data_IF_948758118687
#
_entry.id   IF_948758118687
#
_cell.length_a   1.000
_cell.length_b   1.000
_cell.length_c   1.000
_cell.angle_alpha   90.00
_cell.angle_beta   90.00
_cell.angle_gamma   90.00
#
_symmetry.space_group_name_H-M   'P 1'
#
loop_
_entity.id
_entity.type
_entity.pdbx_description
1 polymer ?
#
# COMPACT_ATOMS: atom_id res chain seq x y z
N UNK A 1 54.33 7.47 17.21
CA UNK A 1 53.54 6.55 16.10
C UNK A 1 54.25 6.17 14.92
N UNK A 2 55.08 5.12 14.41
CA UNK A 2 55.57 4.78 12.67
C UNK A 2 54.51 5.06 12.13
N UNK A 3 55.23 5.08 10.97
CA UNK A 3 54.49 5.91 9.93
C UNK A 3 53.83 4.98 9.58
N UNK A 4 54.53 3.19 9.48
CA UNK A 4 54.14 1.80 9.45
C UNK A 4 52.25 1.57 9.79
N UNK A 5 52.44 2.30 11.45
CA UNK A 5 51.38 2.01 12.22
C UNK A 5 49.84 2.94 11.45
N UNK A 6 50.26 3.89 11.28
CA UNK A 6 49.64 4.84 10.38
C UNK A 6 48.80 4.37 9.36
N UNK A 7 49.36 3.39 8.40
CA UNK A 7 49.19 2.48 7.59
C UNK A 7 48.40 1.76 7.76
N UNK A 8 49.14 1.12 8.53
CA UNK A 8 47.61 0.37 9.09
C UNK A 8 46.30 0.28 9.47
N UNK A 9 46.72 1.54 10.55
CA UNK A 9 45.32 1.89 11.51
C UNK A 9 43.95 2.51 9.85
N UNK A 10 44.87 3.33 8.84
CA UNK A 10 43.83 3.34 7.94
C UNK A 10 43.18 2.34 7.41
N UNK A 11 43.97 1.40 7.22
CA UNK A 11 43.34 0.16 6.59
C UNK A 11 42.18 -0.53 7.39
N UNK A 12 42.40 -0.82 8.85
CA UNK A 12 41.67 -0.73 9.49
C UNK A 12 40.27 -0.28 9.42
N UNK A 13 40.38 0.72 9.36
CA UNK A 13 39.24 2.23 9.20
C UNK A 13 38.42 2.14 8.19
N UNK A 14 38.80 2.09 7.09
CA UNK A 14 38.95 1.40 5.69
C UNK A 14 37.77 0.30 5.85
N UNK A 15 38.22 -0.84 6.29
CA UNK A 15 37.88 -2.31 6.06
C UNK A 15 36.37 -2.22 7.40
N UNK A 16 36.46 -1.41 8.28
CA UNK A 16 35.51 -0.95 9.15
C UNK A 16 34.28 -0.45 8.37
N UNK A 17 34.94 0.73 7.69
CA UNK A 17 33.50 1.66 7.09
C UNK A 17 32.95 0.67 5.79
N UNK A 18 33.48 -0.32 5.00
CA UNK A 18 33.19 -1.11 3.92
C UNK A 18 32.53 -2.30 4.44
N UNK A 19 32.70 -2.78 5.93
CA UNK A 19 32.20 -3.74 6.90
C UNK A 19 30.58 -3.24 7.04
N UNK A 20 30.33 -2.06 7.46
CA UNK A 20 29.40 -1.02 7.84
C UNK A 20 28.45 -1.10 6.41
N UNK A 21 28.57 -0.70 5.76
CA UNK A 21 28.22 -0.38 4.23
C UNK A 21 27.51 -1.54 4.25
N UNK A 22 28.14 -2.89 3.76
CA UNK A 22 27.56 -3.75 3.38
C UNK A 22 26.57 -4.50 4.17
N UNK A 23 26.82 -4.23 5.84
CA UNK A 23 25.73 -5.04 6.40
C UNK A 23 24.45 -3.90 6.32
N UNK A 24 25.05 -2.69 6.16
CA UNK A 24 23.71 -1.71 5.97
C UNK A 24 22.98 -1.75 4.73
N UNK A 25 23.36 -2.23 3.55
CA UNK A 25 22.98 -2.74 2.90
C UNK A 25 22.10 -4.35 2.31
N UNK A 26 22.70 -4.74 3.20
CA UNK A 26 22.07 -6.25 3.55
C UNK A 26 20.82 -6.22 4.28
N UNK A 27 21.05 -5.77 5.34
CA UNK A 27 19.67 -4.91 6.08
C UNK A 27 18.61 -4.13 5.78
N UNK A 28 18.63 -3.43 4.47
CA UNK A 28 17.72 -2.80 3.17
C UNK A 28 17.27 -3.88 2.56
N UNK A 29 18.29 -5.09 1.59
CA UNK A 29 17.68 -5.99 0.78
C UNK A 29 17.01 -6.94 1.37
N UNK A 30 17.31 -7.30 2.93
CA UNK A 30 16.23 -7.97 3.39
C UNK A 30 14.86 -7.72 3.48
N UNK A 31 14.83 -6.26 4.43
CA UNK A 31 13.61 -6.37 4.29
C UNK A 31 12.77 -5.59 2.91
N UNK A 32 13.64 -5.45 1.85
CA UNK A 32 13.20 -5.53 0.39
C UNK A 32 12.21 -6.64 0.11
N UNK A 33 13.43 -7.87 0.42
CA UNK A 33 12.70 -9.29 -0.07
C UNK A 33 11.59 -9.36 0.88
N UNK A 34 11.28 -9.03 2.35
CA UNK A 34 10.31 -9.16 3.27
C UNK A 34 9.17 -8.28 2.64
N UNK A 35 8.93 -7.26 2.28
CA UNK A 35 8.26 -6.72 1.33
C UNK A 35 7.52 -7.10 0.44
N UNK A 36 8.46 -7.36 -0.76
CA UNK A 36 7.87 -8.26 -1.73
C UNK A 36 7.23 -9.76 -1.63
N UNK A 37 7.40 -10.39 -0.59
CA UNK A 37 7.25 -11.44 -0.33
C UNK A 37 5.43 -11.35 0.52
N UNK A 38 5.35 -10.56 0.71
CA UNK A 38 4.09 -9.87 1.66
C UNK A 38 2.97 -9.40 -0.08
N UNK A 39 3.80 -8.64 -0.44
CA UNK A 39 3.11 -8.07 -1.90
C UNK A 39 2.67 -9.39 -2.47
N UNK A 40 3.62 -10.51 -3.03
CA UNK A 40 3.21 -11.43 -3.70
C UNK A 40 2.03 -12.43 -3.33
N UNK A 41 2.20 -12.54 -1.81
CA UNK A 41 0.69 -12.96 -1.21
C UNK A 41 -0.53 -12.04 -1.23
N UNK A 42 -0.41 -10.94 -1.32
CA UNK A 42 -1.29 -10.04 -1.12
C UNK A 42 -1.76 -9.93 -3.13
N UNK A 43 -1.07 -10.06 -4.12
CA UNK A 43 -1.32 -9.47 -5.61
C UNK A 43 -2.17 -11.39 -5.48
N UNK A 44 -1.54 -12.27 -5.27
CA UNK A 44 -2.49 -13.66 -5.36
C UNK A 44 -4.05 -13.30 -5.20
N UNK A 45 -4.63 -12.85 -3.87
CA UNK A 45 -5.52 -12.26 -3.43
C UNK A 45 -6.36 -11.77 -4.65
N UNK A 46 -5.61 -10.30 -5.13
CA UNK A 46 -6.31 -9.89 -6.38
C UNK A 46 -6.39 -10.46 -7.58
N UNK A 47 -5.75 -11.16 -8.02
CA UNK A 47 -5.79 -11.97 -9.37
C UNK A 47 -6.76 -13.21 -9.15
N UNK A 48 -7.08 -13.30 -8.08
CA UNK A 48 -8.56 -14.56 -7.96
C UNK A 48 -10.04 -13.57 -8.37
N UNK A 49 -10.28 -12.23 -7.79
CA UNK A 49 -11.25 -11.54 -7.76
C UNK A 49 -11.65 -10.91 -9.41
N UNK A 50 -10.33 -10.30 -10.47
CA UNK A 50 -10.37 -9.71 -11.47
C UNK A 50 -10.72 -10.84 -12.61
N UNK A 51 -11.12 -12.23 -12.24
CA UNK A 51 -11.55 -13.07 -13.19
C UNK A 51 -13.11 -12.96 -13.17
N UNK A 52 -14.03 -12.01 -12.17
CA UNK A 52 -15.55 -12.59 -12.26
C UNK A 52 -16.26 -10.95 -12.05
N UNK A 53 -15.78 -10.23 -12.60
CA UNK A 53 -16.29 -8.48 -12.61
C UNK A 53 -16.54 -8.11 -14.29
N UNK A 54 -16.06 -8.99 -15.01
CA UNK A 54 -16.72 -8.34 -16.24
C UNK A 54 -17.89 -9.17 -16.30
N UNK A 55 -18.94 -8.79 -15.91
CA UNK A 55 -20.45 -8.86 -16.50
C UNK A 55 -21.07 -7.62 -16.39
N UNK A 56 -20.34 -6.80 -17.48
CA UNK A 56 -21.86 -5.25 -17.85
C UNK A 56 -22.91 -5.32 -17.53
N UNK A 57 -23.42 -3.96 -17.29
CA UNK A 57 -24.44 -3.21 -17.97
C UNK A 57 -24.10 -2.06 -18.16
N UNK A 58 -24.81 -1.59 -19.31
CA UNK A 58 -24.48 0.17 -19.43
C UNK A 58 -26.01 0.86 -19.11
N UNK A 59 -25.78 2.08 -18.84
CA UNK A 59 -26.79 3.23 -18.89
C UNK A 59 -26.51 4.32 -17.93
N UNK A 60 -26.09 5.22 -18.87
CA UNK A 60 -26.10 6.50 -18.55
C UNK A 60 -26.76 7.38 -17.29
N UNK A 61 -25.30 8.70 -16.86
CA UNK A 61 -26.10 9.84 -16.93
C UNK A 61 -24.73 10.07 -16.67
N UNK A 62 -24.45 11.53 -17.27
CA UNK A 62 -23.20 12.43 -17.24
C UNK A 62 -22.93 13.25 -15.73
N UNK A 63 -21.85 12.72 -14.67
CA UNK A 63 -21.33 13.88 -14.26
C UNK A 63 -19.97 13.74 -14.45
N UNK A 64 -19.31 14.76 -15.32
CA UNK A 64 -18.02 15.08 -15.82
C UNK A 64 -16.80 14.40 -14.69
N UNK A 65 -16.03 13.60 -14.77
CA UNK A 65 -14.60 13.73 -14.52
C UNK A 65 -13.98 13.98 -12.75
N UNK A 66 -13.88 12.56 -12.79
CA UNK A 66 -12.93 12.24 -11.17
C UNK A 66 -13.44 10.75 -11.67
N UNK A 67 -12.23 10.28 -12.40
CA UNK A 67 -11.71 8.65 -12.64
C UNK A 67 -11.16 8.59 -10.50
N UNK A 68 -12.51 8.42 -10.25
CA UNK A 68 -12.60 7.78 -8.53
C UNK A 68 -12.06 6.25 -8.74
N UNK A 69 -10.30 5.96 -8.55
CA UNK A 69 -9.66 4.54 -8.33
C UNK A 69 -11.05 4.43 -6.78
N UNK A 70 -11.99 3.54 -6.93
CA UNK A 70 -12.82 2.95 -5.91
C UNK A 70 -11.72 1.69 -5.76
N UNK A 71 -10.48 2.26 -4.86
CA UNK A 71 -10.14 0.94 -4.33
C UNK A 71 -10.87 -0.11 -3.99
N UNK A 72 -10.56 -0.96 -3.26
CA UNK A 72 -11.58 -2.00 -3.15
C UNK A 72 -12.19 -2.07 -1.64
N UNK A 73 -13.79 -1.52 -1.85
CA UNK A 73 -14.62 -1.64 -0.87
C UNK A 73 -15.14 -2.58 -0.78
N UNK A 74 -14.61 -3.36 0.77
CA UNK A 74 -15.30 -4.83 1.15
C UNK A 74 -16.69 -4.35 2.12
N UNK A 75 -18.23 -4.93 0.97
CA UNK A 75 -19.20 -4.56 1.16
C UNK A 75 -19.49 -6.06 1.60
N UNK A 76 -20.05 -6.34 3.24
CA UNK A 76 -20.65 -7.53 4.08
C UNK A 76 -21.80 -7.14 5.00
N UNK A 77 -22.37 -7.63 3.84
CA UNK A 77 -24.39 -7.91 4.20
C UNK A 77 -25.05 -6.07 4.19
N UNK A 78 -24.25 -5.48 3.52
CA UNK A 78 -24.81 -4.01 3.07
C UNK A 78 -24.96 -3.72 1.63
N UNK A 79 -26.06 -3.39 1.22
CA UNK A 79 -26.20 -2.58 -0.58
C UNK A 79 -25.62 -1.94 -1.03
N UNK A 80 -25.35 -1.65 -1.44
CA UNK A 80 -24.07 -0.27 -2.69
C UNK A 80 -25.20 0.98 -2.56
N UNK A 81 -26.67 1.01 -2.41
CA UNK A 81 -26.99 2.39 -2.00
C UNK A 81 -27.01 2.55 -0.67
N UNK A 82 -27.32 1.46 0.42
CA UNK A 82 -26.89 1.90 1.77
C UNK A 82 -25.07 2.53 2.00
N UNK A 83 -24.86 1.31 1.42
CA UNK A 83 -22.72 1.87 1.29
C UNK A 83 -22.52 3.68 1.01
N UNK A 84 -23.40 3.90 0.05
CA UNK A 84 -22.89 5.24 -0.87
C UNK A 84 -23.83 6.36 0.46
N UNK A 85 -25.11 5.88 0.91
CA UNK A 85 -25.87 6.62 2.05
C UNK A 85 -24.48 7.24 3.52
N UNK A 86 -24.02 5.85 3.38
CA UNK A 86 -23.08 5.72 4.48
C UNK A 86 -21.58 7.27 4.46
N UNK A 87 -21.27 6.74 3.27
CA UNK A 87 -19.99 7.54 2.41
C UNK A 87 -20.27 8.97 2.26
N UNK A 88 -21.03 9.45 2.23
CA UNK A 88 -22.11 10.69 1.79
C UNK A 88 -21.75 10.98 3.33
N UNK A 89 -22.72 10.59 4.14
CA UNK A 89 -22.69 10.90 5.73
C UNK A 89 -21.55 11.25 6.27
N UNK A 90 -21.00 10.15 6.12
CA UNK A 90 -19.22 9.92 7.00
C UNK A 90 -17.92 11.75 6.41
N UNK A 91 -18.15 11.77 5.17
CA UNK A 91 -17.99 12.77 4.03
C UNK A 91 -18.12 14.44 5.10
N UNK A 92 -19.73 14.48 4.82
CA UNK A 92 -20.04 15.58 5.66
C UNK A 92 -19.92 15.67 7.11
N UNK A 93 -20.11 14.82 7.88
CA UNK A 93 -19.59 14.72 9.24
C UNK A 93 -18.29 15.26 9.55
N UNK A 94 -16.97 14.49 8.33
CA UNK A 94 -15.87 14.86 8.48
C UNK A 94 -15.35 15.73 8.16
N UNK A 95 -15.96 16.71 7.35
CA UNK A 95 -15.73 17.75 6.29
C UNK A 95 -14.40 17.53 5.44
N UNK A 96 -14.37 15.90 5.22
CA UNK A 96 -13.43 15.76 4.03
C UNK A 96 -14.06 15.07 2.91
N UNK A 97 -13.74 15.83 1.93
CA UNK A 97 -14.42 15.35 0.32
C UNK A 97 -13.91 13.87 0.22
N UNK A 98 -14.80 13.14 -0.41
CA UNK A 98 -15.09 12.19 -0.94
C UNK A 98 -13.89 11.45 -1.05
N UNK A 99 -12.39 12.13 -2.10
CA UNK A 99 -11.98 12.18 -2.82
C UNK A 99 -10.73 11.77 -2.00
N UNK A 100 -10.42 12.18 -0.78
CA UNK A 100 -9.58 12.00 0.12
C UNK A 100 -10.07 10.99 1.52
N UNK A 101 -11.49 10.90 0.76
CA UNK A 101 -12.02 9.50 2.11
C UNK A 101 -11.71 8.21 1.51
N UNK A 102 -11.42 7.10 2.40
CA UNK A 102 -10.53 6.06 1.73
C UNK A 102 -11.33 5.06 2.87
N UNK A 103 -12.39 4.17 2.49
CA UNK A 103 -13.45 3.42 3.08
C UNK A 103 -12.92 1.92 3.12
N UNK A 104 -12.49 0.91 3.70
CA UNK A 104 -11.99 -0.14 3.53
C UNK A 104 -12.64 -1.37 4.21
N UNK A 105 -13.81 -0.97 4.75
CA UNK A 105 -14.93 -2.03 5.13
C UNK A 105 -16.19 -1.52 5.52
N UNK A 106 -17.46 -1.72 5.05
CA UNK A 106 -18.64 -1.49 5.58
C UNK A 106 -19.31 -3.30 5.68
N UNK A 107 -19.55 -3.20 7.22
CA UNK A 107 -20.33 -4.61 7.80
C UNK A 107 -21.46 -4.15 8.49
N UNK A 108 -22.30 -4.78 7.86
CA UNK A 108 -23.71 -4.75 8.82
C UNK A 108 -23.26 -5.64 10.14
N UNK A 109 -23.58 -5.20 11.36
CA UNK A 109 -23.61 -5.60 12.18
C UNK A 109 -24.89 -6.19 12.91
N UNK A 110 -25.55 -7.35 12.84
CA UNK A 110 -26.90 -8.00 13.37
C UNK A 110 -26.66 -8.15 14.86
#
# INVERSE_FOLDING_TARGET
MTFADSVIVSLIGFGIVFLVLILLSFLIQFQSSILTYISELMQKKEMAFQKTDIRQVPADQEMEGEQWTAGELKLLGVDEKTAAMIMAIISDESQIPLSELQFKMIKAID
#
